data_IF_159225341019
#
_entry.id   IF_159225341019
#
_cell.length_a   1.000
_cell.length_b   1.000
_cell.length_c   1.000
_cell.angle_alpha   90.00
_cell.angle_beta   90.00
_cell.angle_gamma   90.00
#
_symmetry.space_group_name_H-M   'P 1'
#
loop_
_entity.id
_entity.type
_entity.pdbx_description
1 polymer ?
#
# COMPACT_ATOMS: atom_id res chain seq x y z
N UNK A 1 -17.18 6.55 -20.66
CA UNK A 1 -16.46 7.04 -19.05
C UNK A 1 -16.18 8.48 -19.80
N UNK A 2 -16.77 9.82 -18.83
CA UNK A 2 -16.37 10.77 -19.46
C UNK A 2 -15.06 11.13 -19.47
N UNK A 3 -13.92 11.66 -20.63
CA UNK A 3 -13.08 12.83 -19.87
C UNK A 3 -13.09 13.57 -21.10
N UNK A 4 -13.76 14.94 -21.16
CA UNK A 4 -13.42 15.80 -21.71
C UNK A 4 -12.50 16.91 -20.64
N UNK A 5 -11.04 16.31 -21.36
CA UNK A 5 -9.59 16.64 -20.78
C UNK A 5 -9.69 18.12 -20.74
N UNK A 6 -9.46 18.85 -19.61
CA UNK A 6 -9.53 20.00 -18.66
C UNK A 6 -8.35 20.32 -19.61
N UNK A 7 -8.08 21.63 -20.11
CA UNK A 7 -6.90 22.45 -20.13
C UNK A 7 -5.90 22.48 -19.73
N UNK A 8 -5.71 22.28 -18.93
CA UNK A 8 -4.87 22.42 -17.83
C UNK A 8 -4.15 21.02 -17.41
N UNK A 9 -4.67 19.80 -17.77
CA UNK A 9 -4.34 18.27 -17.82
C UNK A 9 -4.13 18.03 -19.66
N UNK A 10 -3.67 18.64 -20.23
CA UNK A 10 -3.44 18.46 -21.91
C UNK A 10 -1.62 18.43 -22.21
N UNK A 11 -1.68 17.41 -22.92
CA UNK A 11 -0.24 17.08 -23.17
C UNK A 11 0.61 18.44 -23.49
N UNK A 12 1.81 18.63 -22.81
CA UNK A 12 2.89 19.60 -23.05
C UNK A 12 3.23 19.75 -24.81
N UNK A 13 4.25 21.18 -25.08
CA UNK A 13 4.96 20.43 -25.99
C UNK A 13 6.08 20.16 -26.13
N UNK A 14 6.36 19.80 -25.37
CA UNK A 14 7.72 18.78 -24.60
C UNK A 14 7.49 17.33 -23.77
N UNK A 15 7.71 16.17 -24.69
CA UNK A 15 7.20 14.90 -24.47
C UNK A 15 7.81 14.50 -23.18
N UNK A 16 9.15 14.73 -22.97
CA UNK A 16 9.58 14.36 -21.76
C UNK A 16 9.22 14.70 -20.13
N UNK A 17 8.34 15.27 -20.09
CA UNK A 17 7.65 15.88 -19.14
C UNK A 17 6.06 15.46 -18.96
N UNK A 18 5.93 14.36 -20.15
CA UNK A 18 3.87 14.50 -20.54
C UNK A 18 4.24 12.65 -19.89
N UNK A 19 2.91 12.73 -18.57
CA UNK A 19 2.75 11.17 -17.73
C UNK A 19 1.40 10.97 -18.03
N UNK A 20 1.63 9.34 -18.32
CA UNK A 20 0.05 8.91 -18.18
C UNK A 20 0.23 8.16 -17.03
N UNK A 21 -1.07 8.44 -16.88
CA UNK A 21 -1.82 7.47 -15.58
C UNK A 21 -2.80 6.36 -15.44
N UNK A 22 -3.25 5.37 -15.44
CA UNK A 22 -3.93 4.46 -15.85
C UNK A 22 -3.54 4.07 -17.09
N UNK A 23 -2.02 3.57 -17.33
CA UNK A 23 -1.42 3.16 -18.54
C UNK A 23 -2.15 1.48 -19.38
N UNK A 24 -2.39 0.84 -18.71
CA UNK A 24 -2.69 -0.45 -18.63
C UNK A 24 -4.24 -0.70 -18.42
N UNK A 25 -4.82 0.17 -18.46
CA UNK A 25 -6.32 0.90 -18.47
C UNK A 25 -7.19 -0.29 -17.38
N UNK A 26 -6.68 -0.62 -15.97
CA UNK A 26 -5.91 -1.99 -15.47
C UNK A 26 -6.28 -1.05 -14.17
N UNK A 27 -6.78 -0.13 -13.28
CA UNK A 27 -6.47 0.85 -12.48
C UNK A 27 -6.11 -0.03 -11.05
N UNK A 28 -7.13 -0.92 -10.89
CA UNK A 28 -7.03 -2.19 -9.76
C UNK A 28 -5.82 -3.18 -9.98
N UNK A 29 -5.44 -3.53 -11.21
CA UNK A 29 -3.71 -3.95 -11.27
C UNK A 29 -2.58 -3.10 -11.21
N UNK A 30 -2.80 -1.75 -11.18
CA UNK A 30 -1.52 -1.19 -10.95
C UNK A 30 -1.36 -1.01 -9.75
N UNK A 31 -2.14 -1.26 -8.73
CA UNK A 31 -1.80 -0.69 -6.97
C UNK A 31 -0.52 -1.02 -6.54
N UNK A 32 -0.04 -1.72 -7.10
CA UNK A 32 1.27 -2.79 -6.47
C UNK A 32 2.37 -1.13 -7.20
N UNK A 33 1.94 -1.02 -7.97
CA UNK A 33 2.77 0.30 -9.35
C UNK A 33 3.02 1.74 -8.30
N UNK A 34 1.21 1.72 -8.02
CA UNK A 34 1.23 2.95 -7.02
C UNK A 34 2.04 2.97 -6.09
N UNK A 35 1.64 2.24 -5.19
CA UNK A 35 2.25 2.14 -3.50
C UNK A 35 3.54 1.88 -3.79
N UNK A 36 4.17 1.41 -4.78
CA UNK A 36 5.91 1.48 -4.78
C UNK A 36 6.51 2.81 -5.41
N UNK A 37 5.66 3.27 -6.27
CA UNK A 37 5.73 5.07 -6.49
C UNK A 37 6.02 6.21 -5.63
N UNK A 38 4.84 5.89 -4.63
CA UNK A 38 4.59 6.52 -3.51
C UNK A 38 5.56 6.12 -2.26
N UNK A 39 6.01 4.81 -1.79
CA UNK A 39 6.77 4.52 -1.04
C UNK A 39 8.76 5.20 -1.96
N UNK A 40 8.87 5.16 -3.27
CA UNK A 40 9.99 5.68 -3.41
C UNK A 40 10.35 7.14 -3.84
N UNK A 41 9.09 7.90 -3.57
CA UNK A 41 8.78 9.31 -3.18
C UNK A 41 9.11 9.68 -1.99
N UNK A 42 8.61 8.65 -0.95
CA UNK A 42 8.82 9.21 0.14
C UNK A 42 10.01 8.74 0.80
N UNK A 43 10.65 7.84 0.55
CA UNK A 43 12.16 7.44 0.64
C UNK A 43 13.02 8.40 0.11
N UNK A 44 12.62 9.11 -1.22
CA UNK A 44 13.92 9.67 -1.77
C UNK A 44 13.85 11.37 -1.29
N UNK A 45 12.55 11.63 -0.80
CA UNK A 45 12.37 13.19 0.24
C UNK A 45 13.26 13.25 1.69
N UNK A 46 12.81 11.60 2.14
CA UNK A 46 13.89 11.47 3.41
C UNK A 46 15.53 11.46 3.20
N UNK A 47 16.15 10.86 1.94
CA UNK A 47 17.50 10.46 1.81
C UNK A 47 17.73 12.41 1.23
N UNK A 48 16.92 13.15 0.24
CA UNK A 48 17.28 14.53 0.09
C UNK A 48 17.17 14.92 1.40
N UNK A 49 16.35 15.50 2.66
CA UNK A 49 16.41 16.49 3.60
C UNK A 49 17.80 15.82 4.74
N UNK A 50 18.24 14.25 4.26
CA UNK A 50 19.44 13.80 5.22
C UNK A 50 20.47 14.24 4.65
N UNK A 51 20.91 14.21 3.33
CA UNK A 51 21.95 15.01 2.67
C UNK A 51 22.17 16.72 2.25
N UNK A 52 20.81 17.14 2.76
CA UNK A 52 21.06 18.31 2.77
C UNK A 52 21.12 19.06 4.42
N UNK A 53 20.01 20.33 4.63
CA UNK A 53 20.13 21.07 5.62
C UNK A 53 19.73 20.09 6.77
N UNK A 54 19.52 19.38 6.40
CA UNK A 54 19.14 18.02 7.98
C UNK A 54 17.03 17.91 8.13
N UNK A 55 16.91 16.71 8.72
CA UNK A 55 15.39 16.82 8.37
C UNK A 55 15.05 17.71 9.23
N UNK A 56 13.78 18.66 9.05
CA UNK A 56 12.42 19.53 9.87
C UNK A 56 11.44 17.96 10.60
N UNK A 57 11.10 19.18 11.81
CA UNK A 57 10.03 17.94 12.33
C UNK A 57 8.75 18.25 10.97
N UNK A 58 8.48 19.31 10.25
CA UNK A 58 7.95 19.20 9.39
C UNK A 58 7.96 18.60 8.20
N UNK A 59 8.75 18.06 7.54
CA UNK A 59 9.64 17.16 6.86
C UNK A 59 8.99 15.44 7.22
N UNK A 60 9.10 15.45 8.12
CA UNK A 60 7.96 14.05 8.26
C UNK A 60 6.80 13.43 7.91
N UNK A 61 5.62 15.23 8.02
CA UNK A 61 4.63 14.86 7.60
C UNK A 61 4.31 14.44 6.08
N UNK A 62 4.86 14.79 5.25
CA UNK A 62 4.53 14.69 3.81
C UNK A 62 5.48 12.73 3.44
N UNK A 63 6.63 12.90 4.18
CA UNK A 63 6.97 11.49 4.17
C UNK A 63 6.09 10.47 4.67
N UNK A 64 5.81 10.42 5.95
CA UNK A 64 4.88 9.06 6.84
C UNK A 64 3.91 9.32 6.00
N UNK A 65 3.10 10.58 5.24
CA UNK A 65 1.81 10.18 4.53
C UNK A 65 2.23 9.54 3.54
N UNK A 66 3.19 9.27 2.79
CA UNK A 66 3.49 8.63 1.29
C UNK A 66 3.27 7.13 2.06
N UNK A 67 4.65 7.16 2.83
CA UNK A 67 4.39 5.85 3.09
C UNK A 67 3.86 5.15 3.74
N UNK A 68 2.62 5.39 4.64
CA UNK A 68 1.68 4.90 5.10
C UNK A 68 0.21 5.19 3.89
N UNK A 69 0.62 5.44 2.91
CA UNK A 69 -0.54 5.50 1.81
C UNK A 69 0.21 4.03 0.48
N UNK A 70 1.88 3.91 0.96
CA UNK A 70 2.14 2.42 0.32
C UNK A 70 1.23 1.49 0.19
N UNK A 71 1.63 1.40 1.83
CA UNK A 71 1.01 0.03 3.18
C UNK A 71 -0.31 0.06 2.51
N UNK A 72 -1.13 1.06 2.58
CA UNK A 72 -2.46 0.37 2.28
C UNK A 72 -2.75 0.23 0.87
N UNK A 73 -1.79 0.57 -0.10
CA UNK A 73 -1.90 0.10 -0.95
C UNK A 73 -1.92 -1.30 -1.58
N UNK A 74 -0.54 -1.34 -0.94
CA UNK A 74 -0.25 -3.06 -0.85
C UNK A 74 -1.12 -4.27 -0.25
N UNK A 75 -1.68 -3.74 0.62
CA UNK A 75 -2.55 -4.36 1.56
C UNK A 75 -3.78 -4.95 0.60
N UNK A 76 -4.49 -3.29 -0.28
CA UNK A 76 -5.85 -3.66 -0.45
C UNK A 76 -5.16 -4.58 -2.22
N UNK A 77 -3.90 -4.44 -2.78
CA UNK A 77 -3.74 -5.15 -3.54
C UNK A 77 -3.64 -6.92 -3.36
N UNK A 78 -2.83 -7.20 -2.02
CA UNK A 78 -2.77 -8.64 -1.63
C UNK A 78 -4.33 -8.90 -1.19
N UNK A 79 -5.24 -8.55 -1.11
CA UNK A 79 -6.60 -8.92 -0.79
C UNK A 79 -7.00 -9.09 -2.37
N UNK A 80 -6.99 -7.98 -2.93
CA UNK A 80 -7.65 -8.21 -4.78
C UNK A 80 -7.12 -9.13 -5.25
N UNK A 81 -5.75 -9.79 -4.98
CA UNK A 81 -4.80 -11.00 -5.44
C UNK A 81 -5.51 -12.13 -4.96
N UNK A 82 -6.10 -12.07 -3.87
CA UNK A 82 -6.44 -13.31 -2.84
C UNK A 82 -7.93 -13.23 -3.01
N UNK A 83 -8.59 -12.88 -3.47
CA UNK A 83 -10.27 -13.00 -4.14
C UNK A 83 -9.88 -13.41 -5.47
N UNK A 84 -8.75 -13.08 -6.35
CA UNK A 84 -8.56 -13.32 -7.68
C UNK A 84 -8.20 -15.52 -7.38
N UNK A 85 -7.43 -15.58 -6.30
CA UNK A 85 -6.90 -16.99 -6.23
C UNK A 85 -8.21 -17.78 -5.51
N UNK A 86 -9.04 -17.15 -4.80
CA UNK A 86 -10.16 -17.62 -4.01
C UNK A 86 -11.23 -17.98 -5.04
N UNK A 87 -11.38 -17.26 -6.34
CA UNK A 87 -11.94 -17.82 -7.36
C UNK A 87 -11.50 -18.72 -8.06
N UNK A 88 -10.09 -18.71 -8.48
CA UNK A 88 -9.65 -19.50 -9.49
C UNK A 88 -9.13 -21.16 -8.53
N UNK A 89 -9.47 -20.91 -7.06
CA UNK A 89 -9.33 -22.48 -6.36
C UNK A 89 -11.32 -22.99 -6.29
N UNK A 90 -11.79 -22.10 -6.58
CA UNK A 90 -13.13 -22.37 -6.14
C UNK A 90 -13.43 -22.24 -4.17
N UNK A 91 -12.60 -21.48 -3.91
CA UNK A 91 -12.53 -21.37 -2.05
C UNK A 91 -13.06 -19.65 -1.98
N UNK A 92 -14.56 -20.00 -1.63
CA UNK A 92 -15.17 -18.72 -1.53
C UNK A 92 -15.22 -18.09 0.26
N UNK A 93 -14.04 -19.04 0.87
CA UNK A 93 -14.00 -18.29 2.46
C UNK A 93 -12.66 -17.56 2.50
N UNK A 94 -11.95 -17.25 1.30
CA UNK A 94 -10.54 -16.41 1.33
C UNK A 94 -11.37 -15.20 0.79
N UNK A 95 -12.36 -15.14 0.16
CA UNK A 95 -12.37 -13.91 -0.16
C UNK A 95 -13.40 -12.58 0.76
N UNK A 96 -12.52 -11.67 0.11
CA UNK A 96 -12.66 -9.96 0.77
C UNK A 96 -14.05 -9.60 0.01
N UNK A 97 -14.59 -8.93 0.37
CA UNK A 97 -15.81 -8.36 -0.44
C UNK A 97 -15.47 -6.92 -1.13
N UNK A 98 -15.20 -6.46 -1.70
CA UNK A 98 -14.29 -5.48 -2.52
C UNK A 98 -14.91 -3.74 -1.69
N UNK A 99 -16.16 -3.93 -1.65
CA UNK A 99 -16.27 -2.68 -1.07
C UNK A 99 -15.64 -3.11 0.73
N UNK A 100 -15.43 -3.65 1.36
CA UNK A 100 -14.89 -3.70 2.13
C UNK A 100 -12.86 -3.51 2.01
N UNK A 101 -12.45 -3.91 1.43
CA UNK A 101 -11.48 -3.49 0.50
C UNK A 101 -11.29 -2.26 0.56
N UNK A 102 -11.62 -1.31 -0.70
CA UNK A 102 -11.84 0.09 -1.11
C UNK A 102 -12.29 0.97 0.18
N UNK A 103 -13.35 0.37 0.72
CA UNK A 103 -13.64 1.68 2.10
C UNK A 103 -12.77 1.72 3.70
N UNK A 104 -12.16 0.84 3.50
CA UNK A 104 -11.60 0.84 5.04
C UNK A 104 -10.36 1.41 4.69
N UNK A 105 -9.94 2.59 5.61
CA UNK A 105 -7.99 3.41 5.49
C UNK A 105 -7.52 2.50 6.83
N UNK A 106 -8.50 1.69 7.56
CA UNK A 106 -7.44 0.97 8.78
C UNK A 106 -6.91 -0.25 7.73
N UNK A 107 -5.94 -0.17 7.92
CA UNK A 107 -4.92 -1.61 7.09
C UNK A 107 -4.84 -3.00 8.35
N UNK A 108 -5.34 -2.56 9.60
CA UNK A 108 -5.15 -3.81 11.01
C UNK A 108 -6.38 -4.62 10.87
N UNK A 109 -7.24 -4.29 10.33
CA UNK A 109 -8.92 -4.57 9.81
C UNK A 109 -8.70 -5.71 8.85
N UNK A 110 -7.32 -6.46 8.29
CA UNK A 110 -7.66 -6.74 7.12
C UNK A 110 -6.42 -7.99 7.34
N UNK A 111 -5.96 -7.65 8.52
CA UNK A 111 -4.81 -8.82 9.08
C UNK A 111 -5.25 -9.83 8.93
N UNK A 112 -6.16 -10.70 9.38
CA UNK A 112 -6.84 -12.21 9.56
C UNK A 112 -7.30 -12.63 7.97
N UNK A 113 -7.81 -11.84 7.42
CA UNK A 113 -7.59 -11.76 5.91
C UNK A 113 -6.48 -12.05 5.25
N UNK A 114 -5.50 -11.47 5.36
CA UNK A 114 -4.01 -11.37 4.83
C UNK A 114 -3.28 -12.60 5.33
N UNK A 115 -3.67 -13.14 6.71
CA UNK A 115 -3.17 -14.49 7.56
C UNK A 115 -3.84 -15.84 6.06
N UNK A 116 -5.37 -15.93 6.26
CA UNK A 116 -5.75 -16.56 5.41
C UNK A 116 -5.45 -16.88 3.95
N UNK A 117 -5.25 -16.21 3.52
CA UNK A 117 -4.12 -15.47 1.93
C UNK A 117 -3.13 -16.14 2.02
N UNK A 118 -2.28 -15.71 2.60
CA UNK A 118 -0.67 -16.41 2.80
C UNK A 118 -1.01 -17.86 3.28
N UNK A 119 -1.94 -18.06 4.06
CA UNK A 119 -1.90 -19.82 4.78
C UNK A 119 -2.32 -20.53 3.21
N UNK A 120 -3.32 -19.79 2.33
CA UNK A 120 -3.88 -20.72 1.15
C UNK A 120 -2.49 -20.96 0.26
N UNK A 121 -1.67 -20.06 0.20
CA UNK A 121 -0.12 -20.24 -0.33
C UNK A 121 0.83 -20.67 0.27
N UNK A 122 0.24 -21.48 1.25
CA UNK A 122 1.16 -21.81 2.65
C UNK A 122 2.73 -20.88 2.96
N UNK A 123 2.80 -19.90 2.69
CA UNK A 123 3.50 -18.84 3.66
C UNK A 123 2.42 -18.77 5.05
N UNK A 124 3.95 -18.65 6.09
CA UNK A 124 3.07 -18.59 7.33
C UNK A 124 4.15 -17.01 8.09
N UNK A 125 3.45 -16.71 9.20
CA UNK A 125 4.01 -15.35 10.07
C UNK A 125 6.09 -15.08 10.15
N UNK A 126 6.54 -16.51 10.16
CA UNK A 126 7.52 -16.44 9.84
C UNK A 126 9.01 -16.49 8.76
N UNK A 127 7.91 -16.73 7.81
CA UNK A 127 8.39 -16.21 6.10
C UNK A 127 8.80 -14.77 6.32
N UNK A 128 8.41 -13.75 6.72
CA UNK A 128 8.28 -12.12 6.77
C UNK A 128 9.51 -12.34 7.83
N UNK A 129 10.06 -10.84 7.31
CA UNK A 129 11.08 -10.06 7.96
C UNK A 129 10.78 -9.43 9.49
N UNK A 130 9.55 -9.47 9.20
CA UNK A 130 9.01 -8.51 10.56
C UNK A 130 7.93 -9.04 10.94
N UNK A 131 7.06 -9.09 12.54
CA UNK A 131 5.73 -9.05 12.52
C UNK A 131 4.74 -7.82 12.14
N UNK A 132 4.26 -7.90 10.51
CA UNK A 132 3.52 -7.43 10.17
C UNK A 132 2.57 -7.13 10.63
N UNK A 133 1.89 -7.83 11.45
CA UNK A 133 0.12 -7.51 11.63
C UNK A 133 0.61 -7.03 12.91
N UNK A 134 1.64 -7.06 14.03
CA UNK A 134 1.69 -5.86 14.49
C UNK A 134 2.06 -4.73 14.81
N UNK A 135 2.91 -4.42 13.31
CA UNK A 135 3.18 -2.95 12.83
C UNK A 135 1.73 -2.15 12.12
N UNK A 136 0.76 -3.18 11.87
CA UNK A 136 -0.03 -2.73 10.87
C UNK A 136 -1.17 -2.30 11.71
N UNK A 137 -1.21 -2.98 13.20
CA UNK A 137 -1.93 -2.28 14.37
C UNK A 137 -1.09 -0.88 15.00
N UNK A 138 -0.11 -1.21 15.38
CA UNK A 138 0.91 -0.10 15.62
C UNK A 138 0.31 0.87 14.58
N UNK A 139 -0.15 1.32 13.39
CA UNK A 139 -0.03 2.33 12.53
C UNK A 139 -1.71 3.03 12.73
N UNK A 140 -1.88 1.88 12.88
CA UNK A 140 -3.48 2.66 13.15
C UNK A 140 -3.73 2.52 14.11
N UNK A 141 -2.73 2.16 15.35
CA UNK A 141 -3.71 3.36 16.46
C UNK A 141 -3.09 4.73 16.44
N UNK A 142 -2.04 5.31 16.02
CA UNK A 142 -1.54 6.66 15.45
C UNK A 142 -2.22 7.56 14.34
N UNK A 143 -2.66 6.44 13.40
CA UNK A 143 -3.28 6.89 12.20
C UNK A 143 -4.54 6.06 11.26
N UNK A 144 -5.78 5.90 12.31
CA UNK A 144 -6.61 4.92 11.60
C UNK A 144 -7.52 5.45 10.41
N UNK A 145 -7.66 6.49 10.30
CA UNK A 145 -7.93 7.18 8.95
C UNK A 145 -6.78 7.91 8.20
N UNK A 146 -5.93 7.21 8.39
CA UNK A 146 -4.79 7.90 7.34
C UNK A 146 -4.82 9.54 7.07
N UNK A 147 -5.32 10.08 8.51
CA UNK A 147 -5.33 11.89 8.66
C UNK A 147 -4.44 12.44 9.19
N UNK A 148 -3.82 11.76 9.96
CA UNK A 148 -2.81 12.16 11.26
C UNK A 148 -1.64 12.56 10.77
N UNK A 149 -1.01 12.62 9.80
CA UNK A 149 0.10 13.18 9.28
C UNK A 149 -0.02 13.70 7.81
N UNK A 150 -1.16 14.32 7.62
CA UNK A 150 -1.79 15.38 6.23
C UNK A 150 -2.59 16.60 7.36
N UNK A 151 -2.86 16.66 8.60
CA UNK A 151 -3.56 17.61 9.28
C UNK A 151 -3.29 17.40 10.64
N UNK A 152 -2.85 18.88 11.23
CA UNK A 152 -2.79 18.84 12.67
C UNK A 152 -4.06 18.64 13.57
N UNK A 153 -4.90 18.84 12.78
CA UNK A 153 -5.86 19.03 13.76
C UNK A 153 -7.19 18.07 12.94
N UNK A 154 -8.28 17.48 13.46
CA UNK A 154 -9.33 17.28 13.13
C UNK A 154 -10.44 18.20 12.72
N UNK A 155 -11.49 17.31 12.19
CA UNK A 155 -12.55 18.11 11.99
C UNK A 155 -13.51 18.71 13.12
N UNK A 156 -13.51 18.45 14.23
CA UNK A 156 -13.68 19.01 15.56
C UNK A 156 -12.50 20.20 16.28
N UNK A 157 -11.15 20.16 15.54
CA UNK A 157 -10.22 21.24 15.57
C UNK A 157 -9.66 21.05 16.65
N UNK A 158 -9.71 19.37 17.25
CA UNK A 158 -8.87 18.89 18.02
C UNK A 158 -7.14 18.28 17.65
N UNK A 159 -6.37 18.57 18.48
CA UNK A 159 -4.99 18.11 18.23
C UNK A 159 -5.11 16.28 17.66
N UNK A 160 -4.58 16.32 16.46
CA UNK A 160 -4.58 14.37 15.70
C UNK A 160 -3.84 13.93 16.79
N UNK A 161 -2.65 14.07 17.20
CA UNK A 161 -1.54 13.62 17.84
C UNK A 161 -1.24 14.21 19.30
N UNK A 162 -0.78 14.10 20.36
CA UNK A 162 -0.47 14.39 21.58
C UNK A 162 0.94 15.84 21.41
N UNK A 163 0.59 16.38 22.59
CA UNK A 163 1.96 17.62 22.60
C UNK A 163 3.23 17.22 22.51
N UNK A 164 4.09 17.14 22.27
CA UNK A 164 5.84 16.77 22.36
C UNK A 164 5.66 15.31 21.81
N UNK A 165 4.53 14.73 20.47
CA UNK A 165 4.42 13.84 20.13
C UNK A 165 5.86 13.61 18.89
N UNK A 166 7.11 12.36 19.62
CA UNK A 166 8.50 12.74 18.39
C UNK A 166 8.45 11.35 18.62
N UNK A 167 9.68 11.07 17.65
CA UNK A 167 9.83 9.27 17.11
C UNK A 167 11.51 9.66 16.49
N UNK A 168 11.67 8.54 16.25
CA UNK A 168 12.90 8.48 15.35
C UNK A 168 12.64 8.14 13.47
N UNK A 169 12.82 9.33 13.01
CA UNK A 169 12.47 8.87 11.61
C UNK A 169 13.03 7.94 10.77
N UNK A 170 14.70 8.01 11.03
CA UNK A 170 15.32 6.91 10.22
C UNK A 170 14.71 5.53 10.78
N UNK A 171 14.78 5.25 12.49
CA UNK A 171 14.18 4.00 12.74
C UNK A 171 12.60 3.52 11.72
N UNK A 172 11.73 4.43 12.11
CA UNK A 172 10.60 4.44 11.48
C UNK A 172 10.93 4.12 9.92
N UNK A 173 11.72 4.56 9.51
CA UNK A 173 11.65 4.59 7.52
C UNK A 173 12.45 3.16 7.57
N UNK A 174 13.25 2.42 8.14
CA UNK A 174 13.67 1.27 8.23
C UNK A 174 12.78 0.37 8.38
N UNK A 175 11.52 0.20 9.81
CA UNK A 175 10.72 -0.43 9.50
C UNK A 175 9.61 -0.64 8.51
N UNK A 176 9.22 0.50 7.94
CA UNK A 176 8.26 0.77 7.01
C UNK A 176 8.92 0.23 5.54
N UNK A 177 10.68 0.32 5.32
CA UNK A 177 11.24 -0.39 4.70
C UNK A 177 10.88 -1.36 4.25
N UNK A 178 11.03 -2.65 5.57
CA UNK A 178 11.43 -3.89 5.74
C UNK A 178 9.49 -4.54 5.43
N UNK A 179 8.76 -4.08 6.14
CA UNK A 179 7.38 -4.09 6.11
C UNK A 179 6.83 -4.31 4.35
N UNK A 180 7.49 -3.18 3.54
CA UNK A 180 6.93 -2.69 2.58
C UNK A 180 7.30 -3.68 1.34
N UNK A 181 8.70 -3.55 1.56
CA UNK A 181 9.75 -4.82 0.61
C UNK A 181 8.87 -6.20 0.75
N UNK A 182 8.38 -7.04 1.79
CA UNK A 182 8.07 -7.47 2.40
C UNK A 182 6.74 -7.64 1.60
N UNK A 183 5.85 -7.27 1.61
CA UNK A 183 4.47 -6.79 0.99
C UNK A 183 4.20 -6.81 -0.85
N UNK A 184 5.94 -5.90 -1.29
CA UNK A 184 6.36 -5.53 -2.50
C UNK A 184 6.23 -7.38 -2.73
N UNK A 185 6.84 -8.08 -2.20
CA UNK A 185 7.76 -9.30 -2.54
C UNK A 185 5.99 -10.96 -2.43
N UNK A 186 5.29 -10.41 -1.89
CA UNK A 186 4.26 -10.58 -1.48
C UNK A 186 3.04 -11.17 -2.65
N UNK A 187 3.03 -9.19 -2.99
CA UNK A 187 2.21 -9.09 -3.81
C UNK A 187 2.81 -9.81 -5.95
N UNK A 188 4.17 -9.83 -5.86
CA UNK A 188 4.95 -10.44 -7.11
C UNK A 188 4.54 -11.89 -6.80
N UNK A 189 5.02 -12.45 -5.88
CA UNK A 189 4.89 -13.87 -5.11
C UNK A 189 3.43 -14.47 -5.59
N UNK A 190 2.37 -14.17 -5.22
CA UNK A 190 1.10 -14.35 -5.37
C UNK A 190 0.40 -13.95 -7.34
N UNK A 191 1.41 -13.03 -7.68
CA UNK A 191 1.12 -12.33 -9.65
C UNK A 191 1.55 -13.98 -10.22
N UNK A 192 2.95 -14.37 -9.99
CA UNK A 192 3.36 -15.87 -10.63
C UNK A 192 2.54 -16.48 -10.14
N UNK A 193 2.08 -17.26 -8.94
CA UNK A 193 1.39 -18.20 -8.33
C UNK A 193 0.02 -18.14 -9.17
N UNK A 194 -1.05 -17.39 -9.09
CA UNK A 194 -2.20 -16.93 -10.00
C UNK A 194 -1.68 -17.42 -11.18
N UNK A 195 -0.87 -17.00 -12.40
CA UNK A 195 -0.53 -17.34 -13.30
C UNK A 195 -0.33 -18.54 -13.45
N UNK A 196 0.45 -19.49 -12.99
CA UNK A 196 0.89 -20.79 -12.49
C UNK A 196 -1.40 -21.64 -12.22
N UNK A 197 -1.73 -21.22 -11.46
CA UNK A 197 -3.23 -21.72 -10.99
C UNK A 197 -3.75 -22.11 -12.78
N UNK A 198 -3.88 -20.53 -12.92
CA UNK A 198 -4.95 -20.09 -14.47
C UNK A 198 -4.16 -20.95 -15.38
N UNK A 199 -3.14 -21.38 -15.48
CA UNK A 199 -2.47 -22.54 -17.41
C UNK A 199 -2.97 -23.47 -16.63
N UNK A 200 -2.35 -23.79 -15.34
CA UNK A 200 -3.30 -25.63 -14.80
C UNK A 200 -4.33 -25.98 -15.02
N UNK A 201 -5.29 -24.73 -14.29
CA UNK A 201 -6.61 -25.02 -15.12
C UNK A 201 -6.89 -24.76 -16.80
N UNK A 202 -6.58 -23.84 -17.35
CA UNK A 202 -6.32 -23.92 -18.91
C UNK A 202 -6.21 -26.00 -19.73
N UNK A 203 -5.36 -25.96 -18.82
CA UNK A 203 -4.56 -27.65 -19.22
C UNK A 203 -5.52 -28.61 -18.85
N UNK A 204 -6.52 -28.68 -17.74
CA UNK A 204 -7.27 -29.59 -17.12
C UNK A 204 -6.86 -30.21 -16.12
N UNK A 205 -5.74 -29.94 -15.28
CA UNK A 205 -4.75 -30.12 -14.06
C UNK A 205 -6.08 -30.09 -13.08
N UNK A 206 -6.89 -28.98 -12.64
CA UNK A 206 -7.76 -28.64 -11.43
C UNK A 206 -8.86 -28.05 -12.07
#
# INVERSE_FOLDING_TARGET
MKTATHALFNRGPKHHSDVVLNWHNNPIGELTLQAEAYFKAGTKLLETFKGGNGLTDFDAYPIIFLYRHALELFVKDILLMGNNFARALGDAKIETPFQEIVGSHRVSHHTEKLRKIFGAVNWKDDDFRCDWSHFLKTIDQIDPDSMTFRYTVNKKGNALVESHFSFNMGELSSIFKTVLDDFSGACLGLRCMLSDVCEMKSMGYL
#
